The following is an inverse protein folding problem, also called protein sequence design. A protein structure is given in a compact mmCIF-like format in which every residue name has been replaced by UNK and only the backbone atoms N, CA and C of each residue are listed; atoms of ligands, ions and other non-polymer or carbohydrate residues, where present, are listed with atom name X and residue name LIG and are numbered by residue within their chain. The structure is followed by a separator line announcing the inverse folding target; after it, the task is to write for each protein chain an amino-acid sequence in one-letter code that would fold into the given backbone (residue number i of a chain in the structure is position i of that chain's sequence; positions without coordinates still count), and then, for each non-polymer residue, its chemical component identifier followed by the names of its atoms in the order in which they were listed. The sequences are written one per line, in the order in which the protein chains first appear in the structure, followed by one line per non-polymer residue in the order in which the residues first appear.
data_IF_072433750223
#
_entry.id   IF_072433750223
#
_cell.length_a   1.000
_cell.length_b   1.000
_cell.length_c   1.000
_cell.angle_alpha   90.00
_cell.angle_beta   90.00
_cell.angle_gamma   90.00
#
_symmetry.space_group_name_H-M   'P 1'
#
loop_
_entity.id
_entity.type
_entity.pdbx_description
1 polymer ?
#
# COMPACT_ATOMS: atom_id res chain seq x y z
N UNK A 1 -0.45 14.25 -1.69
CA UNK A 1 -0.22 12.91 -2.14
C UNK A 1 -0.75 12.24 -3.30
N UNK A 2 -0.14 11.37 -4.40
CA UNK A 2 -0.73 10.99 -5.45
C UNK A 2 -1.09 9.72 -5.15
N UNK A 3 -2.26 9.59 -4.89
CA UNK A 3 -2.75 8.26 -5.08
C UNK A 3 -2.54 6.98 -6.32
N UNK A 4 -2.00 6.22 -5.84
CA UNK A 4 -1.15 5.13 -6.64
C UNK A 4 -2.08 4.28 -7.53
N UNK A 5 -3.73 3.53 -6.64
CA UNK A 5 -4.51 3.20 -7.23
C UNK A 5 -5.84 3.18 -6.01
N UNK A 6 -6.91 3.54 -6.76
CA UNK A 6 -8.33 3.08 -6.21
C UNK A 6 -9.39 2.30 -6.42
N UNK A 7 -9.67 1.11 -5.73
CA UNK A 7 -10.21 -0.22 -5.98
C UNK A 7 -10.72 -0.75 -4.96
N UNK A 8 -12.43 -0.84 -5.43
CA UNK A 8 -13.30 -1.08 -4.33
C UNK A 8 -13.18 -0.31 -3.08
N UNK A 9 -13.36 0.88 -3.02
CA UNK A 9 -13.05 1.74 -2.00
C UNK A 9 -11.84 2.11 -1.66
N UNK A 10 -10.65 0.83 -1.47
CA UNK A 10 -9.66 0.86 -1.10
C UNK A 10 -8.73 2.58 -2.07
N UNK A 11 -8.32 2.97 -1.29
CA UNK A 11 -6.93 3.80 -1.53
C UNK A 11 -5.64 3.58 -1.13
N UNK A 12 -4.63 2.81 -2.43
CA UNK A 12 -3.39 2.85 -1.96
C UNK A 12 -2.46 3.89 -2.20
N UNK A 13 -1.51 4.56 -1.38
CA UNK A 13 -0.60 5.43 -1.67
C UNK A 13 0.37 5.42 -1.40
N UNK A 14 1.35 6.67 -1.48
CA UNK A 14 2.46 6.76 -0.72
C UNK A 14 2.62 7.86 -0.19
N UNK A 15 3.46 8.27 0.94
CA UNK A 15 3.94 9.24 1.53
C UNK A 15 5.20 9.76 0.83
N UNK A 16 5.48 11.13 0.77
CA UNK A 16 6.35 12.39 0.27
C UNK A 16 7.70 11.73 0.85
N UNK A 17 8.45 10.79 2.06
CA UNK A 17 9.28 10.85 2.56
C UNK A 17 9.50 9.52 3.12
N UNK A 18 9.79 8.58 2.39
CA UNK A 18 10.24 7.18 2.69
C UNK A 18 10.58 6.85 2.55
N UNK A 19 11.69 7.25 1.56
CA UNK A 19 12.46 6.52 0.43
C UNK A 19 13.94 5.95 1.57
N UNK A 20 13.93 5.80 2.88
CA UNK A 20 14.72 4.88 3.45
C UNK A 20 14.21 3.44 4.14
N UNK A 21 13.15 3.75 4.15
CA UNK A 21 12.49 2.31 4.88
C UNK A 21 12.50 1.32 3.54
N UNK A 22 12.29 0.11 3.72
CA UNK A 22 12.09 -0.97 2.58
C UNK A 22 10.77 -0.74 2.22
N UNK A 23 10.63 -1.28 0.73
CA UNK A 23 9.69 -1.01 -0.38
C UNK A 23 8.24 -1.03 0.32
N UNK A 24 6.91 -0.29 0.71
CA UNK A 24 5.90 -0.85 1.50
C UNK A 24 4.73 0.14 0.65
N UNK A 25 3.56 0.07 1.03
CA UNK A 25 2.50 0.42 0.54
C UNK A 25 1.38 1.06 1.63
N UNK A 26 0.81 2.16 1.45
CA UNK A 26 -0.17 2.90 2.44
C UNK A 26 -1.78 2.16 1.51
N UNK A 27 -2.29 1.67 2.82
CA UNK A 27 -3.94 1.74 1.91
C UNK A 27 -5.08 2.38 3.10
N UNK A 28 -5.98 3.07 2.56
CA UNK A 28 -6.99 3.04 3.32
C UNK A 28 -8.26 3.10 2.91
N UNK A 29 -9.35 3.32 3.56
CA UNK A 29 -10.54 3.05 3.49
C UNK A 29 -11.61 3.82 4.31
N UNK A 30 -11.76 5.16 4.38
CA UNK A 30 -12.91 5.70 5.06
C UNK A 30 -11.74 6.29 6.35
N UNK A 31 -12.36 5.61 7.71
CA UNK A 31 -11.40 5.92 9.11
C UNK A 31 -10.40 4.66 8.75
N UNK A 32 -10.40 4.22 8.34
CA UNK A 32 -9.47 2.16 8.57
C UNK A 32 -7.83 2.57 7.58
N UNK A 33 -6.86 2.34 8.21
CA UNK A 33 -5.86 2.39 7.30
C UNK A 33 -5.07 1.25 7.59
N UNK A 34 -3.81 0.85 6.93
CA UNK A 34 -2.63 -0.21 6.84
C UNK A 34 -2.05 0.22 6.51
N UNK A 35 -0.48 -0.31 6.54
CA UNK A 35 0.37 -0.37 5.92
C UNK A 35 1.12 -1.72 5.67
N UNK A 36 1.26 -2.02 4.30
CA UNK A 36 2.30 -3.19 4.04
C UNK A 36 3.05 -3.36 3.55
N UNK A 37 4.44 -3.93 3.61
CA UNK A 37 5.31 -4.21 2.85
C UNK A 37 5.33 -4.74 2.15
N UNK A 38 6.33 -4.59 0.46
CA UNK A 38 6.18 -4.92 -0.54
C UNK A 38 6.86 -6.47 -1.11
N UNK A 39 7.82 -6.32 -0.01
CA UNK A 39 8.97 -7.61 -0.36
C UNK A 39 9.35 -8.16 0.49
N UNK A 40 8.99 -9.20 1.02
CA UNK A 40 7.52 -9.92 0.48
C UNK A 40 6.17 -9.14 0.79
N UNK A 41 5.33 -9.60 0.49
CA UNK A 41 4.15 -8.89 0.43
C UNK A 41 3.51 -8.70 2.38
N UNK A 42 3.47 -8.35 3.39
CA UNK A 42 3.40 -8.48 4.31
C UNK A 42 2.50 -7.51 5.28
N UNK A 43 2.06 -7.38 6.00
CA UNK A 43 1.45 -6.26 6.75
C UNK A 43 2.24 -5.78 8.24
N UNK A 44 2.42 -4.42 8.03
CA UNK A 44 3.31 -4.00 8.91
C UNK A 44 2.69 -3.69 10.22
N UNK A 45 1.46 -3.15 9.61
CA UNK A 45 0.75 -2.04 10.37
C UNK A 45 -0.57 -1.82 10.03
N UNK A 46 -1.85 -1.91 11.20
CA UNK A 46 -3.41 -1.74 10.61
C UNK A 46 -3.79 -1.02 11.73
N UNK A 47 -5.11 -0.11 11.45
CA UNK A 47 -5.83 0.34 12.24
C UNK A 47 -7.56 0.25 11.62
N UNK A 48 -8.24 -0.48 12.26
CA UNK A 48 -9.97 -0.57 11.81
C UNK A 48 -10.10 -1.45 10.94
N UNK A 49 -9.38 -2.24 10.39
CA UNK A 49 -9.74 -3.08 9.00
C UNK A 49 -9.65 -4.63 10.02
N UNK A 50 -10.95 -5.15 9.39
CA UNK A 50 -11.22 -6.18 9.78
C UNK A 50 -10.36 -7.80 9.23
N UNK A 51 -9.88 -8.89 9.84
CA UNK A 51 -8.80 -9.68 9.22
C UNK A 51 -9.55 -10.30 7.30
N UNK A 52 -10.63 -10.29 7.29
CA UNK A 52 -11.26 -10.44 6.00
C UNK A 52 -10.98 -10.09 4.80
N UNK A 53 -10.95 -7.72 5.58
CA UNK A 53 -10.83 -6.95 4.51
C UNK A 53 -8.73 -6.74 4.20
N UNK A 54 -8.55 -7.07 5.16
CA UNK A 54 -6.94 -7.66 5.52
C UNK A 54 -6.46 -8.26 4.11
N UNK A 55 -7.06 -9.18 4.17
CA UNK A 55 -6.60 -10.53 3.43
C UNK A 55 -7.17 -9.83 1.88
N UNK A 56 -8.25 -8.92 1.84
CA UNK A 56 -8.65 -8.39 0.53
C UNK A 56 -7.50 -7.52 -0.29
N UNK A 57 -7.04 -6.84 0.88
CA UNK A 57 -6.11 -5.78 0.48
C UNK A 57 -4.89 -6.60 0.40
N UNK A 58 -4.45 -7.84 0.97
CA UNK A 58 -2.80 -8.17 0.96
C UNK A 58 -3.87 -9.15 -0.77
N UNK A 59 -4.61 -9.49 -1.37
CA UNK A 59 -4.89 -9.91 -2.45
C UNK A 59 -4.45 -8.71 -3.28
N UNK A 60 -5.20 -8.02 -3.43
CA UNK A 60 -4.97 -6.41 -4.27
C UNK A 60 -3.63 -6.17 -4.78
N UNK A 61 -2.97 -6.45 -3.25
CA UNK A 61 -1.45 -5.69 -3.69
C UNK A 61 -0.26 -6.65 -4.07
N UNK A 62 -0.56 -8.35 -3.63
CA UNK A 62 0.20 -9.31 -4.81
C UNK A 62 -0.50 -8.93 -6.16
N UNK A 63 -1.32 -8.47 -7.01
CA UNK A 63 -1.99 -8.69 -7.48
C UNK A 63 -1.18 -7.18 -8.38
N UNK A 64 -1.36 -6.58 -7.96
CA UNK A 64 -0.36 -4.84 -8.58
C UNK A 64 0.89 -4.70 -7.61
N UNK A 65 1.86 -5.98 -7.43
CA UNK A 65 2.55 -5.13 -7.15
C UNK A 65 3.84 -5.15 -7.38
N UNK A 66 4.20 -5.56 -8.69
CA UNK A 66 4.93 -4.91 -9.67
C UNK A 66 4.76 -3.53 -10.38
N UNK A 67 3.06 -3.13 -10.72
CA UNK A 67 3.23 -1.88 -10.73
C UNK A 67 3.37 -1.12 -9.44
N UNK A 68 3.22 -1.22 -8.55
CA UNK A 68 3.42 -0.55 -7.05
C UNK A 68 5.09 -0.38 -7.12
N UNK A 69 5.71 -1.14 -7.15
CA UNK A 69 7.63 -1.15 -7.01
C UNK A 69 7.43 -0.40 -8.51
N UNK A 70 6.98 -0.21 -9.26
CA UNK A 70 7.90 1.01 -10.73
C UNK A 70 7.42 1.89 -9.85
N UNK A 71 5.90 2.52 -9.50
CA UNK A 71 5.66 3.62 -9.22
C UNK A 71 6.25 4.41 -8.19
N UNK A 72 6.47 3.40 -7.01
CA UNK A 72 7.37 3.58 -5.95
C UNK A 72 8.77 4.67 -5.96
N UNK A 73 9.27 3.36 -7.01
CA UNK A 73 10.59 4.02 -7.40
C UNK A 73 10.57 5.03 -8.28
N UNK A 74 9.67 5.35 -9.04
CA UNK A 74 9.45 6.46 -9.64
C UNK A 74 9.44 8.02 -9.22
N UNK A 75 8.80 7.53 -8.07
CA UNK A 75 8.16 8.57 -7.37
C UNK A 75 8.87 9.37 -6.44
N UNK A 76 10.24 8.05 -5.75
CA UNK A 76 11.50 8.49 -5.25
C UNK A 76 12.76 8.23 -5.67
N UNK A 77 12.85 8.25 -6.97
CA UNK A 77 13.84 8.57 -7.80
C UNK A 77 13.77 9.68 -8.75
N UNK A 78 13.15 10.72 -7.85
CA UNK A 78 13.44 12.60 -8.56
C UNK A 78 14.38 13.17 -7.70
#
# INVERSE_FOLDING_TARGET
MPDVLRVRGFRFFFFSREGQEPRHIHVDHAERYAKFWLDPVELAESRGFRSSELREIHNLIEKHRESFIVKRDEHFNQ
#
